data_IF_530001505992
#
_entry.id   IF_530001505992
#
_cell.length_a   1.000
_cell.length_b   1.000
_cell.length_c   1.000
_cell.angle_alpha   90.00
_cell.angle_beta   90.00
_cell.angle_gamma   90.00
#
_symmetry.space_group_name_H-M   'P 1'
#
loop_
_entity.id
_entity.type
_entity.pdbx_description
1 polymer ?
#
# COMPACT_ATOMS: atom_id res chain seq x y z
N UNK A 1 28.02 -26.73 42.76
CA UNK A 1 26.89 -26.92 41.79
C UNK A 1 25.65 -27.56 41.38
N UNK A 2 24.80 -27.12 42.11
CA UNK A 2 23.12 -26.86 42.15
C UNK A 2 22.89 -25.51 41.21
N UNK A 3 24.16 -24.58 41.14
CA UNK A 3 23.61 -23.14 40.47
C UNK A 3 24.14 -22.99 39.11
N UNK A 4 25.11 -24.18 38.83
CA UNK A 4 25.25 -24.32 37.37
C UNK A 4 24.15 -24.87 36.60
N UNK A 5 23.31 -25.58 37.40
CA UNK A 5 22.12 -26.15 36.40
C UNK A 5 20.97 -25.19 35.95
N UNK A 6 21.15 -24.26 37.22
CA UNK A 6 19.97 -23.23 37.22
C UNK A 6 20.80 -21.51 36.07
N UNK A 7 21.87 -21.77 35.55
CA UNK A 7 22.13 -21.01 34.80
C UNK A 7 22.04 -21.12 33.29
N UNK A 8 22.30 -23.01 33.05
CA UNK A 8 21.63 -23.70 31.64
C UNK A 8 20.24 -23.08 31.69
N UNK A 9 19.24 -23.14 32.23
CA UNK A 9 18.31 -23.31 32.17
C UNK A 9 17.42 -21.90 31.81
N UNK A 10 18.47 -20.53 31.89
CA UNK A 10 17.75 -19.47 31.23
C UNK A 10 18.43 -18.90 30.12
N UNK A 11 19.68 -20.10 29.17
CA UNK A 11 19.97 -20.03 27.91
C UNK A 11 18.75 -20.49 26.89
N UNK A 12 17.68 -21.51 27.46
CA UNK A 12 16.80 -21.64 26.84
C UNK A 12 15.88 -21.29 26.30
N UNK A 13 15.42 -20.39 27.64
CA UNK A 13 14.19 -18.97 27.17
C UNK A 13 14.29 -18.30 26.38
N UNK A 14 15.52 -18.00 25.86
CA UNK A 14 16.36 -17.17 24.84
C UNK A 14 16.48 -18.10 23.38
N UNK A 15 16.06 -19.05 23.38
CA UNK A 15 15.89 -19.88 21.66
C UNK A 15 14.68 -19.98 20.94
N UNK A 16 13.95 -19.88 21.17
CA UNK A 16 12.54 -19.71 20.70
C UNK A 16 12.53 -18.26 20.39
N UNK A 17 13.49 -17.63 19.55
CA UNK A 17 13.41 -16.44 18.35
C UNK A 17 12.04 -16.61 17.70
N UNK A 18 10.67 -16.91 17.76
CA UNK A 18 9.96 -16.77 16.60
C UNK A 18 10.60 -16.15 15.60
N UNK A 19 10.96 -16.69 14.24
CA UNK A 19 10.98 -15.82 12.94
C UNK A 19 9.71 -15.24 13.09
N UNK A 20 9.25 -14.39 13.17
CA UNK A 20 8.31 -13.60 12.29
C UNK A 20 9.08 -13.37 10.93
N UNK A 21 8.54 -14.13 10.55
CA UNK A 21 9.02 -13.80 8.89
C UNK A 21 8.16 -11.84 9.12
N UNK A 22 8.83 -10.95 9.15
CA UNK A 22 8.22 -9.79 8.89
C UNK A 22 7.67 -10.14 7.58
N UNK A 23 6.59 -10.16 7.14
CA UNK A 23 6.19 -10.36 5.80
C UNK A 23 6.07 -8.97 4.91
N UNK A 24 7.15 -9.10 4.34
CA UNK A 24 7.62 -7.89 3.79
C UNK A 24 7.40 -7.40 2.32
N UNK A 25 6.23 -7.08 2.44
CA UNK A 25 5.22 -6.56 0.81
C UNK A 25 5.94 -6.76 -0.10
N UNK A 26 5.68 -7.75 -0.25
CA UNK A 26 6.32 -7.80 -2.00
C UNK A 26 5.83 -7.35 -3.07
N UNK A 27 6.89 -6.63 -4.20
CA UNK A 27 6.57 -5.60 -5.18
C UNK A 27 5.94 -6.90 -6.21
N UNK A 28 4.94 -6.47 -7.23
CA UNK A 28 4.04 -7.34 -8.18
C UNK A 28 5.05 -7.97 -9.25
N UNK A 29 6.05 -7.52 -9.67
CA UNK A 29 7.08 -7.74 -10.47
C UNK A 29 7.61 -8.93 -10.01
N UNK A 30 7.73 -9.46 -8.91
CA UNK A 30 8.19 -10.21 -8.06
C UNK A 30 7.56 -11.55 -7.37
N UNK A 31 6.81 -11.02 -6.60
CA UNK A 31 5.67 -11.72 -6.50
C UNK A 31 4.48 -12.72 -7.43
N UNK A 32 4.12 -11.65 -8.68
CA UNK A 32 2.67 -12.67 -8.89
C UNK A 32 3.72 -12.00 -10.69
N UNK A 33 5.07 -12.01 -11.03
CA UNK A 33 5.32 -11.87 -12.35
C UNK A 33 4.73 -12.33 -13.95
N UNK A 34 4.27 -13.63 -13.16
CA UNK A 34 3.19 -14.31 -14.31
C UNK A 34 1.77 -13.88 -14.71
N UNK A 35 1.50 -13.15 -13.81
CA UNK A 35 0.27 -12.45 -14.51
C UNK A 35 0.50 -10.83 -14.30
N UNK A 36 1.45 -10.25 -14.16
CA UNK A 36 1.60 -8.93 -14.34
C UNK A 36 2.49 -8.32 -15.16
N UNK A 37 2.68 -7.26 -16.17
CA UNK A 37 2.75 -6.65 -17.01
C UNK A 37 3.20 -5.49 -16.94
N UNK A 38 4.45 -4.97 -16.91
CA UNK A 38 4.97 -3.26 -16.18
C UNK A 38 4.56 -3.00 -17.90
N UNK A 39 3.78 -2.03 -17.90
CA UNK A 39 3.72 -1.10 -19.00
C UNK A 39 4.31 0.09 -19.55
N UNK A 40 4.45 0.81 -18.34
CA UNK A 40 5.08 1.61 -17.80
C UNK A 40 5.57 2.21 -16.48
N UNK A 41 6.67 3.16 -15.93
CA UNK A 41 6.59 3.53 -14.85
C UNK A 41 7.51 4.89 -14.80
N UNK A 42 6.35 5.75 -14.96
CA UNK A 42 6.96 7.48 -15.14
C UNK A 42 6.14 8.73 -14.25
N UNK A 43 6.42 9.72 -13.94
CA UNK A 43 5.44 10.79 -13.01
C UNK A 43 4.91 9.87 -11.67
N UNK A 44 5.94 8.55 -11.24
CA UNK A 44 5.51 8.40 -9.94
C UNK A 44 4.15 7.37 -9.80
N UNK A 45 3.53 6.89 -10.96
CA UNK A 45 2.99 5.92 -11.41
C UNK A 45 3.79 4.63 -11.98
N UNK A 46 3.01 3.64 -11.75
CA UNK A 46 3.29 2.53 -12.69
C UNK A 46 1.91 2.02 -12.90
N UNK A 47 1.83 1.60 -14.42
CA UNK A 47 0.83 1.24 -14.78
C UNK A 47 1.18 -0.07 -15.54
N UNK A 48 0.44 -1.55 -14.84
CA UNK A 48 0.27 -2.78 -15.28
C UNK A 48 -0.96 -3.34 -16.24
N UNK A 49 -0.60 -4.33 -17.49
CA UNK A 49 -1.31 -5.49 -17.61
C UNK A 49 -1.61 -6.04 -16.68
N UNK A 50 -2.68 -6.83 -16.42
CA UNK A 50 -2.68 -7.95 -15.74
C UNK A 50 -3.70 -9.18 -16.47
N UNK A 51 -3.27 -10.10 -16.87
CA UNK A 51 -4.14 -11.55 -17.06
C UNK A 51 -3.91 -12.73 -16.76
N UNK A 52 -5.11 -12.91 -15.48
CA UNK A 52 -5.09 -14.58 -15.38
C UNK A 52 -5.71 -15.34 -16.07
N UNK A 53 -5.29 -16.48 -16.71
CA UNK A 53 -5.88 -17.59 -17.02
C UNK A 53 -6.70 -18.61 -15.71
N UNK A 54 -7.54 -19.04 -16.60
CA UNK A 54 -8.12 -20.13 -15.61
C UNK A 54 -7.02 -20.80 -14.90
N UNK A 55 -7.24 -21.13 -13.39
CA UNK A 55 -6.38 -21.51 -12.17
C UNK A 55 -5.63 -20.81 -12.15
N UNK A 56 -4.53 -19.95 -12.62
CA UNK A 56 -3.32 -19.13 -12.52
C UNK A 56 -3.41 -18.11 -11.17
N UNK A 57 -2.69 -17.72 -10.23
CA UNK A 57 -2.46 -17.49 -9.23
C UNK A 57 -1.66 -16.13 -8.88
N UNK A 58 -1.40 -14.75 -8.60
CA UNK A 58 -0.64 -13.58 -8.14
C UNK A 58 -0.33 -14.43 -6.74
N UNK A 59 0.66 -14.68 -6.48
CA UNK A 59 1.18 -14.80 -4.98
C UNK A 59 0.95 -13.99 -4.05
N UNK A 60 0.80 -13.54 -2.74
CA UNK A 60 0.46 -12.59 -1.70
C UNK A 60 2.01 -11.52 -2.04
N UNK A 61 1.15 -10.22 -2.81
CA UNK A 61 1.78 -9.14 -2.90
C UNK A 61 1.11 -8.08 -2.42
N UNK A 62 1.45 -6.45 -2.49
CA UNK A 62 1.13 -5.71 -2.39
C UNK A 62 1.51 -4.02 -2.54
N UNK A 63 0.05 -3.58 -3.02
CA UNK A 63 0.01 -2.33 -3.95
C UNK A 63 -0.14 -1.41 -3.17
N UNK A 64 0.43 -0.21 -3.81
CA UNK A 64 -0.12 1.46 -2.93
C UNK A 64 -1.34 1.86 -3.38
N UNK A 65 -1.94 2.90 -2.84
CA UNK A 65 -3.64 3.33 -3.17
C UNK A 65 -3.07 3.07 -5.24
N UNK A 66 -3.92 2.27 -5.62
CA UNK A 66 -4.43 1.89 -7.33
C UNK A 66 -5.90 1.72 -7.34
N UNK A 67 -5.93 1.91 -8.94
CA UNK A 67 -6.85 1.66 -9.82
C UNK A 67 -7.18 0.43 -10.61
N UNK A 68 -8.01 0.58 -10.51
CA UNK A 68 -8.47 -1.25 -11.63
C UNK A 68 -9.08 -1.19 -12.75
N UNK A 69 -8.94 -1.28 -13.74
CA UNK A 69 -10.25 -0.71 -14.83
C UNK A 69 -10.41 -2.67 -15.61
N UNK A 70 -11.06 -3.14 -15.33
CA UNK A 70 -11.30 -4.52 -15.75
C UNK A 70 -11.58 -4.60 -16.91
N UNK A 71 -10.86 -5.22 -18.22
CA UNK A 71 -11.51 -4.99 -19.59
C UNK A 71 -12.37 -6.56 -19.96
N UNK A 72 -11.83 -7.35 -19.15
CA UNK A 72 -12.68 -9.22 -19.69
C UNK A 72 -12.42 -9.46 -18.28
N UNK A 73 -13.90 -9.44 -17.96
CA UNK A 73 -14.67 -9.97 -15.94
C UNK A 73 -14.48 -11.47 -15.94
N UNK A 74 -14.34 -11.90 -14.55
CA UNK A 74 -14.04 -13.38 -14.25
C UNK A 74 -14.54 -13.34 -13.03
N UNK A 75 -14.28 -14.42 -12.35
CA UNK A 75 -13.94 -14.47 -10.87
C UNK A 75 -12.87 -14.81 -10.04
N UNK A 76 -12.58 -14.10 -9.09
CA UNK A 76 -11.22 -14.29 -8.28
C UNK A 76 -12.09 -14.87 -6.81
N UNK A 77 -10.96 -15.68 -6.09
CA UNK A 77 -10.98 -15.67 -4.93
C UNK A 77 -9.62 -14.67 -4.84
N UNK A 78 -9.78 -14.16 -3.65
CA UNK A 78 -9.14 -13.10 -2.95
C UNK A 78 -8.85 -13.39 -1.60
N UNK A 79 -7.79 -12.88 -1.11
CA UNK A 79 -6.97 -13.45 0.15
C UNK A 79 -6.30 -12.76 0.88
N UNK A 80 -6.90 -11.70 1.45
CA UNK A 80 -5.99 -10.67 2.27
C UNK A 80 -4.95 -11.28 3.70
N UNK A 81 -4.06 -10.08 3.74
CA UNK A 81 -2.98 -10.48 4.18
C UNK A 81 -3.41 -10.81 5.89
N UNK A 82 -4.91 -10.05 6.35
CA UNK A 82 -5.27 -10.79 7.80
C UNK A 82 -5.86 -12.15 7.20
N UNK A 83 -5.83 -13.12 6.34
CA UNK A 83 -6.18 -14.49 6.16
C UNK A 83 -7.70 -14.29 6.04
N UNK A 84 -8.51 -13.10 5.96
CA UNK A 84 -9.41 -13.29 5.52
C UNK A 84 -9.53 -13.68 3.65
N UNK A 85 -10.67 -14.86 3.26
CA UNK A 85 -11.05 -14.76 1.87
C UNK A 85 -12.43 -14.16 1.44
N UNK A 86 -12.34 -14.03 0.36
CA UNK A 86 -13.32 -13.52 -0.32
C UNK A 86 -13.76 -13.97 -1.75
N UNK A 87 -14.72 -14.22 -2.73
CA UNK A 87 -14.84 -14.17 -3.69
C UNK A 87 -15.45 -13.26 -4.67
N UNK A 88 -14.38 -12.60 -5.21
CA UNK A 88 -14.91 -11.39 -6.31
C UNK A 88 -15.33 -11.41 -7.26
N UNK A 89 -16.27 -11.41 -7.71
CA UNK A 89 -17.23 -10.82 -9.11
C UNK A 89 -16.43 -9.72 -10.03
N UNK A 90 -15.62 -9.94 -10.82
CA UNK A 90 -15.04 -8.86 -11.73
C UNK A 90 -16.10 -8.80 -13.06
N UNK A 91 -16.75 -8.02 -13.10
CA UNK A 91 -17.73 -7.45 -14.16
C UNK A 91 -16.62 -6.33 -15.50
N UNK A 92 -16.65 -6.73 -16.79
CA UNK A 92 -16.13 -6.04 -17.96
C UNK A 92 -16.38 -5.05 -17.60
N UNK A 93 -15.49 -3.42 -17.65
CA UNK A 93 -16.03 -1.94 -17.70
C UNK A 93 -15.91 -1.28 -16.46
N UNK A 94 -16.21 -2.70 -15.44
CA UNK A 94 -15.41 -1.89 -14.13
C UNK A 94 -14.60 -1.01 -13.76
N UNK A 95 -14.68 -0.15 -12.80
CA UNK A 95 -13.59 0.88 -12.68
C UNK A 95 -13.99 1.11 -11.51
N UNK A 96 -13.05 0.65 -10.18
CA UNK A 96 -12.30 0.80 -8.88
C UNK A 96 -10.66 1.19 -8.55
N UNK A 97 -11.24 2.14 -7.30
CA UNK A 97 -10.16 2.94 -6.65
C UNK A 97 -9.74 1.96 -5.45
N UNK A 98 -8.85 1.25 -4.74
CA UNK A 98 -8.12 0.86 -3.93
C UNK A 98 -7.51 1.85 -2.60
N UNK A 99 -7.17 1.70 -1.72
CA UNK A 99 -6.06 2.00 -0.70
C UNK A 99 -5.05 1.21 -0.98
N UNK A 100 -4.10 1.34 -0.33
CA UNK A 100 -2.63 0.64 -0.09
C UNK A 100 -3.28 -0.88 0.85
N UNK A 101 -3.24 -1.80 -0.05
CA UNK A 101 -3.38 -2.97 0.52
C UNK A 101 -2.48 -4.42 0.04
N UNK A 102 -2.03 -5.43 0.80
CA UNK A 102 -1.94 -6.65 0.90
C UNK A 102 -2.64 -8.11 0.73
N UNK A 103 -2.78 -8.56 -0.88
CA UNK A 103 -3.74 -9.58 -1.61
C UNK A 103 -2.63 -11.04 -1.74
N UNK A 104 -3.69 -12.12 -2.16
CA UNK A 104 -3.02 -12.83 -3.40
C UNK A 104 -4.45 -12.64 -3.58
N UNK A 105 -3.97 -13.45 -4.92
CA UNK A 105 -5.84 -13.78 -5.91
C UNK A 105 -6.02 -15.01 -7.38
N UNK A 106 -6.06 -15.46 -7.36
CA UNK A 106 -6.08 -16.55 -7.96
C UNK A 106 -8.30 -16.66 -8.66
N UNK A 107 -7.91 -16.54 -10.25
CA UNK A 107 -9.32 -17.08 -10.92
C UNK A 107 -9.64 -18.55 -10.76
N UNK A 108 -10.59 -18.34 -10.12
CA UNK A 108 -11.43 -19.61 -9.63
C UNK A 108 -12.13 -19.65 -10.69
N UNK A 109 -13.12 -18.80 -11.95
CA UNK A 109 -13.47 -19.14 -13.40
C UNK A 109 -12.79 -19.74 -14.39
N UNK A 110 -13.83 -20.43 -15.18
CA UNK A 110 -13.38 -21.07 -16.85
C UNK A 110 -12.81 -19.78 -17.63
N UNK A 111 -12.88 -18.92 -17.45
CA UNK A 111 -12.16 -17.41 -18.51
C UNK A 111 -11.23 -16.77 -18.34
N UNK A 112 -10.74 -16.66 -18.80
CA UNK A 112 -9.28 -15.39 -18.85
C UNK A 112 -9.87 -14.44 -18.15
N UNK A 113 -9.47 -13.82 -17.28
CA UNK A 113 -9.88 -12.20 -16.34
C UNK A 113 -8.36 -11.46 -17.08
N UNK A 114 -8.69 -10.42 -17.92
CA UNK A 114 -7.89 -8.79 -18.11
C UNK A 114 -8.27 -7.64 -17.43
N UNK A 115 -7.12 -6.96 -17.02
CA UNK A 115 -7.19 -5.58 -16.39
C UNK A 115 -6.15 -4.76 -16.45
N UNK A 116 -6.19 -3.83 -16.20
CA UNK A 116 -5.39 -2.82 -16.10
C UNK A 116 -5.25 -2.21 -14.68
N UNK A 117 -4.19 -1.81 -13.96
CA UNK A 117 -4.09 -1.81 -13.08
C UNK A 117 -2.85 -0.13 -13.16
N UNK A 118 -3.38 0.47 -12.56
CA UNK A 118 -2.39 2.00 -12.15
C UNK A 118 -1.99 1.96 -10.71
N UNK A 119 -1.12 1.93 -10.61
CA UNK A 119 -0.09 2.32 -8.64
C UNK A 119 0.18 3.77 -8.96
N UNK A 120 -0.43 4.45 -7.70
CA UNK A 120 0.25 5.73 -7.07
C UNK A 120 1.10 5.81 -6.32
N UNK A 121 2.36 6.09 -6.96
CA UNK A 121 3.74 6.00 -5.99
C UNK A 121 3.79 7.63 -5.31
N UNK A 122 3.29 8.07 -4.11
CA UNK A 122 3.16 8.94 -3.35
C UNK A 122 4.62 9.04 -2.77
N UNK A 123 5.47 9.96 -3.37
CA UNK A 123 6.43 10.71 -2.85
C UNK A 123 5.94 11.76 -1.14
N UNK A 124 5.84 10.88 -0.65
CA UNK A 124 5.37 11.21 0.93
C UNK A 124 6.45 12.33 1.74
N UNK A 125 6.03 13.54 0.70
CA UNK A 125 6.77 14.66 1.28
C UNK A 125 6.24 15.21 2.76
N UNK A 126 6.65 14.40 4.00
CA UNK A 126 5.98 14.73 5.28
C UNK A 126 6.19 15.66 5.77
N UNK A 127 7.69 16.49 5.54
CA UNK A 127 7.86 17.47 5.92
C UNK A 127 7.74 18.62 5.44
N UNK A 128 7.27 18.71 4.38
CA UNK A 128 6.88 19.90 3.25
C UNK A 128 5.45 20.11 3.14
N UNK A 129 4.69 18.87 3.71
CA UNK A 129 3.13 19.06 4.17
C UNK A 129 2.90 19.75 5.27
N UNK A 130 3.90 19.41 6.46
CA UNK A 130 3.74 20.77 7.46
C UNK A 130 4.78 22.02 7.39
N UNK A 131 5.29 21.94 6.58
CA UNK A 131 5.87 23.02 6.41
C UNK A 131 4.80 24.04 5.68
N UNK A 132 4.14 23.69 4.78
CA UNK A 132 3.02 24.11 4.30
C UNK A 132 1.78 24.66 4.78
N UNK A 133 1.57 23.74 5.82
CA UNK A 133 0.60 23.64 6.53
C UNK A 133 0.58 24.89 8.06
N UNK A 134 2.56 24.82 8.29
CA UNK A 134 2.44 25.85 9.20
C UNK A 134 2.53 27.30 8.58
N UNK A 135 3.24 27.59 7.53
CA UNK A 135 3.29 28.33 6.49
C UNK A 135 1.68 29.26 6.42
N UNK A 136 0.89 28.38 5.69
CA UNK A 136 -0.83 28.76 5.89
C UNK A 136 -1.32 29.29 7.09
N UNK A 137 -0.99 28.80 8.10
CA UNK A 137 -1.57 29.39 9.27
C UNK A 137 -1.00 30.55 9.95
N UNK A 138 0.33 30.43 9.98
CA UNK A 138 1.10 31.77 9.87
C UNK A 138 0.74 32.90 9.42
N UNK A 139 0.11 32.78 7.95
CA UNK A 139 -0.41 33.87 7.26
C UNK A 139 -2.31 34.20 7.94
N UNK A 140 -2.67 33.31 7.66
CA UNK A 140 -4.14 33.31 8.60
C UNK A 140 -3.85 33.92 10.29
N UNK A 141 -3.56 33.26 10.77
CA UNK A 141 -2.75 34.41 12.28
C UNK A 141 -2.64 35.63 12.20
N UNK A 142 -1.77 35.65 10.99
CA UNK A 142 -0.93 37.45 11.40
C UNK A 142 -2.02 37.99 10.56
N UNK A 143 -3.13 37.92 9.21
CA UNK A 143 -4.00 38.61 8.98
C UNK A 143 -5.05 38.70 9.85
N UNK A 144 -5.39 37.85 10.71
CA UNK A 144 -5.90 38.02 11.76
C UNK A 144 -5.52 39.26 13.04
N UNK A 145 -4.30 39.04 13.30
CA UNK A 145 -3.74 40.19 14.39
C UNK A 145 -3.69 41.51 13.74
N UNK A 146 -3.57 41.67 12.80
CA UNK A 146 -3.05 43.03 11.95
C UNK A 146 -4.79 43.87 11.67
N UNK A 147 -5.54 42.48 11.10
CA UNK A 147 -6.87 43.75 11.22
C UNK A 147 -7.76 44.04 12.59
N UNK A 148 -6.90 43.19 13.52
CA UNK A 148 -7.75 43.37 15.24
C UNK A 148 -7.52 45.06 15.30
N UNK A 149 -6.20 45.65 14.54
CA UNK A 149 -6.23 47.22 15.23
C UNK A 149 -5.39 47.24 16.02
N UNK A 150 -4.33 46.19 16.64
CA UNK A 150 -3.52 46.02 17.43
C UNK A 150 -2.27 46.17 17.22
N UNK A 151 -1.79 46.78 16.89
CA UNK A 151 -0.09 47.26 16.65
C UNK A 151 0.04 48.37 15.35
N UNK A 152 1.33 49.06 15.43
CA UNK A 152 1.56 50.08 14.44
C UNK A 152 2.68 49.22 13.62
N UNK A 153 2.89 47.58 14.01
CA UNK A 153 4.28 46.82 13.74
C UNK A 153 3.52 45.66 12.67
N UNK A 154 2.96 45.95 12.00
CA UNK A 154 2.50 44.87 10.67
C UNK A 154 3.68 45.00 9.60
N UNK A 155 5.07 44.95 9.87
CA UNK A 155 6.24 45.02 9.16
C UNK A 155 6.83 44.05 8.48
N UNK A 156 6.60 43.20 9.25
CA UNK A 156 7.95 41.87 9.31
C UNK A 156 6.45 40.66 8.94
N UNK A 157 7.19 40.16 7.49
CA UNK A 157 6.28 38.86 7.54
C UNK A 157 7.08 37.90 7.75
N UNK A 158 5.93 36.82 7.41
CA UNK A 158 6.38 35.45 8.21
C UNK A 158 7.13 34.87 6.53
#
# INVERSE_FOLDING_TARGET
MKNVFKLLALIFIFGLSSNLSELKSQDVLKAAPNVYKLLSDTLGMRLFEIEFEPGEAAALHTHPDHAVYVVTGGTLEVAHANGHKEIVKLESGMGVIFPSESHSAKNIGNTSIKAVVVEVMRKRYRILIILIYLYEKCELSFSAFCNSGANKLCSEKC
#
